data_IF_873298094409
#
_entry.id   IF_873298094409
#
_cell.length_a   1.000
_cell.length_b   1.000
_cell.length_c   1.000
_cell.angle_alpha   90.00
_cell.angle_beta   90.00
_cell.angle_gamma   90.00
#
_symmetry.space_group_name_H-M   'P 1'
#
loop_
_entity.id
_entity.type
_entity.pdbx_description
1 polymer ?
#
# COMPACT_ATOMS: atom_id res chain seq x y z
N UNK A 1 -1.14 14.62 10.20
CA UNK A 1 -0.06 13.89 9.20
C UNK A 1 1.13 13.92 10.09
N UNK A 2 1.02 12.60 10.79
CA UNK A 2 2.79 12.17 11.69
C UNK A 2 3.69 11.30 9.72
N UNK A 3 4.38 12.20 9.79
CA UNK A 3 4.93 11.74 8.95
C UNK A 3 6.12 10.75 8.97
N UNK A 4 6.63 10.27 8.09
CA UNK A 4 8.30 9.06 8.59
C UNK A 4 9.00 10.50 8.95
N UNK A 5 9.93 9.54 9.90
CA UNK A 5 10.98 10.19 10.60
C UNK A 5 12.36 9.71 10.56
N UNK A 6 11.81 8.94 8.97
CA UNK A 6 12.96 8.56 8.69
C UNK A 6 14.19 9.11 7.49
N UNK A 7 15.49 8.85 7.88
CA UNK A 7 16.01 9.53 7.14
C UNK A 7 17.13 9.19 6.58
N UNK A 8 17.89 9.41 5.37
CA UNK A 8 18.89 8.51 4.81
C UNK A 8 20.18 9.58 4.21
N UNK A 9 21.47 9.43 4.51
CA UNK A 9 22.79 10.59 4.24
C UNK A 9 22.67 10.13 2.49
N UNK A 10 22.83 11.04 1.34
CA UNK A 10 22.77 10.80 0.18
C UNK A 10 23.58 11.61 0.33
N UNK A 11 25.26 11.89 -0.49
CA UNK A 11 26.89 12.84 -0.29
C UNK A 11 26.78 13.55 0.53
N UNK A 12 26.33 14.64 0.73
CA UNK A 12 26.68 16.08 1.53
C UNK A 12 25.21 16.21 1.83
N UNK A 13 24.05 15.47 1.53
CA UNK A 13 22.05 15.78 1.69
C UNK A 13 22.12 14.76 2.87
N UNK A 14 21.31 15.17 4.03
CA UNK A 14 20.60 13.97 4.37
C UNK A 14 18.81 14.47 4.24
N UNK A 15 18.05 13.31 3.11
CA UNK A 15 17.21 12.97 2.42
C UNK A 15 15.98 12.42 3.72
N UNK A 16 14.73 12.85 3.59
CA UNK A 16 13.53 11.87 4.04
C UNK A 16 13.26 11.09 3.55
N UNK A 17 13.07 10.26 3.83
CA UNK A 17 12.14 8.73 3.28
C UNK A 17 10.86 8.66 3.22
N UNK A 18 10.30 8.43 2.10
CA UNK A 18 8.84 8.19 2.01
C UNK A 18 8.85 6.84 2.04
N UNK A 19 6.78 6.16 1.89
CA UNK A 19 6.61 5.39 1.67
C UNK A 19 6.46 4.78 0.42
N UNK A 20 7.16 3.40 0.05
CA UNK A 20 6.38 2.66 -1.31
C UNK A 20 5.42 2.39 -1.46
N UNK A 21 4.78 2.32 -2.32
CA UNK A 21 3.53 1.93 -3.02
C UNK A 21 3.05 0.73 -2.46
N UNK A 22 3.79 -0.76 -2.64
CA UNK A 22 4.23 -1.53 -1.71
C UNK A 22 3.63 -1.39 0.15
N UNK A 23 4.33 -0.14 0.58
CA UNK A 23 3.76 -0.29 1.83
C UNK A 23 2.71 1.06 1.80
N UNK A 24 1.89 1.56 1.46
CA UNK A 24 0.75 2.06 1.20
C UNK A 24 -0.26 1.04 0.56
N UNK A 25 -0.44 0.23 -0.07
CA UNK A 25 -1.17 -1.07 -0.45
C UNK A 25 -1.21 -1.55 0.86
N UNK A 26 -0.24 -2.24 1.08
CA UNK A 26 -0.20 -2.62 2.48
C UNK A 26 -0.89 -2.41 3.85
N UNK A 27 -0.78 -1.20 3.85
CA UNK A 27 -1.92 -0.12 4.77
C UNK A 27 -3.07 -0.05 4.68
N UNK A 28 -3.28 0.00 3.42
CA UNK A 28 -4.64 0.43 2.83
C UNK A 28 -5.04 -1.47 2.68
N UNK A 29 -4.86 -2.26 2.41
CA UNK A 29 -5.48 -3.48 2.75
C UNK A 29 -5.64 -3.95 4.05
N UNK A 30 -4.90 -3.78 5.06
CA UNK A 30 -5.08 -3.94 6.46
C UNK A 30 -6.21 -3.02 6.81
N UNK A 31 -6.36 -1.67 6.92
CA UNK A 31 -7.34 -0.79 7.12
C UNK A 31 -8.72 -1.55 6.74
N UNK A 32 -8.85 -2.17 5.30
CA UNK A 32 -9.76 -2.63 4.26
C UNK A 32 -10.21 -3.91 5.46
N UNK A 33 -9.70 -4.73 5.55
CA UNK A 33 -9.57 -5.87 6.46
C UNK A 33 -10.49 -5.55 7.60
N UNK A 34 -10.29 -5.10 8.62
CA UNK A 34 -10.54 -4.10 9.64
C UNK A 34 -11.62 -3.60 9.41
N UNK A 35 -11.88 -2.62 8.43
CA UNK A 35 -13.74 -2.76 7.80
C UNK A 35 -14.98 -3.93 7.52
N UNK A 36 -13.94 -5.23 6.58
CA UNK A 36 -14.69 -6.01 6.38
C UNK A 36 -15.07 -6.97 7.99
N UNK A 37 -14.37 -6.75 8.18
CA UNK A 37 -13.99 -8.43 9.57
C UNK A 37 -14.90 -7.49 10.95
N UNK A 38 -14.67 -5.99 11.00
CA UNK A 38 -14.93 -5.81 12.14
C UNK A 38 -15.75 -4.87 11.93
N UNK A 39 -16.34 -4.16 10.97
CA UNK A 39 -17.22 -3.38 10.41
C UNK A 39 -16.90 -1.72 10.47
N UNK A 40 -15.00 -1.43 11.14
CA UNK A 40 -15.04 0.14 11.29
C UNK A 40 -13.62 -0.34 10.66
N UNK A 41 -12.92 0.44 10.02
CA UNK A 41 -11.91 1.06 9.75
C UNK A 41 -11.03 1.94 10.43
N UNK A 42 -9.95 2.30 10.86
CA UNK A 42 -9.05 2.74 12.07
C UNK A 42 -8.77 3.89 11.35
N UNK A 43 -8.65 5.14 11.76
CA UNK A 43 -7.96 6.21 11.15
C UNK A 43 -6.65 6.32 10.36
N UNK A 44 -5.79 5.28 11.10
CA UNK A 44 -4.21 5.27 11.19
C UNK A 44 -3.92 3.82 11.58
N UNK A 45 -3.10 3.47 10.46
CA UNK A 45 -2.42 1.79 10.77
C UNK A 45 -1.17 2.10 11.04
N UNK A 46 -0.27 0.83 11.87
CA UNK A 46 0.75 1.13 12.12
C UNK A 46 1.00 -0.72 11.17
N UNK A 47 2.41 -0.60 10.67
CA UNK A 47 2.63 -1.84 9.76
C UNK A 47 4.17 -1.68 10.15
N UNK A 48 5.06 -2.95 10.09
CA UNK A 48 6.28 -2.97 10.14
C UNK A 48 6.82 -3.36 9.00
N UNK A 49 7.22 -2.78 8.12
CA UNK A 49 8.33 -2.94 6.80
C UNK A 49 8.80 -3.75 6.72
N UNK A 50 9.18 -4.32 5.64
CA UNK A 50 10.66 -5.33 5.60
C UNK A 50 12.30 -4.87 6.06
N UNK A 51 12.27 -3.60 6.10
CA UNK A 51 13.31 -3.05 6.84
C UNK A 51 13.11 -3.03 7.89
N UNK A 52 12.60 -3.54 8.82
CA UNK A 52 12.42 -3.21 10.49
C UNK A 52 11.99 -2.14 10.74
N UNK A 53 11.29 -1.31 10.12
CA UNK A 53 10.75 0.25 10.63
C UNK A 53 9.09 0.10 10.42
N UNK A 54 8.87 0.78 11.64
CA UNK A 54 7.26 0.70 12.12
C UNK A 54 6.88 2.31 10.97
N UNK A 55 6.01 2.07 10.24
CA UNK A 55 5.21 2.65 9.41
C UNK A 55 4.33 2.93 9.58
N UNK A 56 3.73 5.04 10.41
CA UNK A 56 2.37 5.16 10.71
C UNK A 56 1.41 5.31 9.61
N UNK A 57 0.37 5.07 9.29
CA UNK A 57 -0.11 5.57 8.00
C UNK A 57 -1.75 5.82 8.48
N UNK A 58 -1.69 7.42 7.98
CA UNK A 58 -3.04 7.59 7.73
C UNK A 58 -4.05 7.12 6.63
N UNK A 59 -5.34 6.80 6.76
CA UNK A 59 -5.87 6.19 6.19
C UNK A 59 -7.18 6.91 5.27
N UNK A 60 -7.68 7.06 4.10
CA UNK A 60 -8.45 7.85 3.21
C UNK A 60 -9.10 7.03 2.22
N UNK A 61 -10.15 7.29 2.35
CA UNK A 61 -11.25 6.85 0.91
C UNK A 61 -11.80 5.32 1.20
N UNK A 62 -12.31 5.45 2.86
CA UNK A 62 -12.90 4.24 2.99
C UNK A 62 -14.33 3.93 2.54
N UNK A 63 -14.03 2.96 1.90
CA UNK A 63 -15.86 2.57 1.33
C UNK A 63 -15.95 1.35 1.53
N UNK A 64 -17.41 0.41 1.51
CA UNK A 64 -17.73 -1.00 1.70
C UNK A 64 -18.97 -0.77 0.64
N UNK A 65 -19.04 -2.41 0.64
CA UNK A 65 -20.14 -3.22 0.24
C UNK A 65 -20.61 -4.35 0.95
N UNK A 66 -21.74 -4.92 0.68
CA UNK A 66 -21.83 -5.84 1.21
C UNK A 66 -20.86 -7.30 1.84
N UNK A 67 -19.77 -7.47 0.62
CA UNK A 67 -18.71 -9.01 1.02
C UNK A 67 -17.68 -8.37 0.70
N UNK A 68 -17.61 -6.77 0.63
CA UNK A 68 -16.32 -5.78 0.19
C UNK A 68 -16.13 -4.75 1.23
N UNK A 69 -14.82 -4.23 1.36
CA UNK A 69 -14.60 -3.16 1.72
C UNK A 69 -13.36 -2.54 1.06
N UNK A 70 -13.01 -1.19 1.23
CA UNK A 70 -11.84 -0.39 0.44
C UNK A 70 -11.50 0.09 1.23
N UNK A 71 -10.02 0.76 1.25
CA UNK A 71 -9.26 1.98 1.61
C UNK A 71 -8.36 2.64 1.08
N UNK A 72 -8.59 3.41 0.78
CA UNK A 72 -7.01 4.60 0.43
C UNK A 72 -5.86 4.65 1.28
N UNK A 73 -4.84 4.56 0.77
CA UNK A 73 -3.43 5.72 1.05
C UNK A 73 -2.50 6.41 0.30
N UNK A 74 -2.53 7.60 0.71
CA UNK A 74 -2.16 8.74 -0.19
C UNK A 74 -0.49 8.20 0.30
N UNK A 75 0.27 7.98 -1.00
CA UNK A 75 1.71 8.09 -0.99
C UNK A 75 2.36 9.13 -0.67
N UNK A 76 3.30 9.14 0.16
CA UNK A 76 4.20 10.47 0.64
C UNK A 76 5.68 9.69 0.46
N UNK A 77 6.34 10.52 -0.61
CA UNK A 77 7.66 10.39 -1.15
C UNK A 77 8.52 10.43 -0.94
N UNK A 78 8.65 11.34 0.39
CA UNK A 78 9.87 11.65 1.17
C UNK A 78 10.23 12.87 0.14
N UNK A 79 11.84 13.13 0.08
CA UNK A 79 12.89 14.21 -0.39
C UNK A 79 12.97 13.49 -1.48
N UNK A 80 12.28 12.45 -2.19
CA UNK A 80 12.97 11.25 -3.07
C UNK A 80 12.19 11.84 -4.69
N UNK A 81 12.60 12.05 -5.52
CA UNK A 81 11.77 12.90 -6.48
C UNK A 81 10.87 12.16 -7.45
N UNK A 82 9.84 11.23 -7.15
CA UNK A 82 9.05 10.00 -6.99
C UNK A 82 7.97 10.75 -8.40
N UNK A 83 7.73 10.18 -9.09
CA UNK A 83 6.72 10.28 -9.94
C UNK A 83 5.08 9.87 -9.56
N UNK A 84 5.23 9.05 -8.57
CA UNK A 84 4.11 8.53 -7.69
C UNK A 84 3.87 8.75 -6.36
N UNK A 85 4.92 10.06 -6.18
CA UNK A 85 4.16 10.78 -4.67
C UNK A 85 2.55 11.25 -5.21
N UNK A 86 2.31 11.46 -3.85
CA UNK A 86 0.79 12.00 -3.95
C UNK A 86 -0.38 10.87 -4.35
N UNK A 87 -0.09 10.21 -5.02
CA UNK A 87 -0.97 9.20 -5.63
C UNK A 87 -1.80 8.46 -4.91
N UNK A 88 -2.81 8.69 -5.32
CA UNK A 88 -3.90 7.17 -3.72
C UNK A 88 -4.10 6.47 -4.45
N UNK A 89 -3.12 5.02 -3.58
CA UNK A 89 -3.04 3.41 -3.42
C UNK A 89 -4.32 3.13 -2.59
N UNK A 90 -5.44 2.32 -3.43
CA UNK A 90 -6.27 1.72 -2.93
C UNK A 90 -6.61 0.53 -2.94
N UNK A 91 -6.76 -0.61 -1.98
CA UNK A 91 -7.01 -1.62 -1.66
C UNK A 91 -8.24 -2.08 -1.75
N UNK A 92 -9.02 -3.00 -2.44
CA UNK A 92 -10.45 -3.47 -2.21
C UNK A 92 -9.95 -5.66 -1.74
N UNK A 93 -10.64 -5.46 -0.16
CA UNK A 93 -10.78 -6.74 0.00
C UNK A 93 -11.57 -7.54 0.17
N UNK A 94 -12.13 -8.68 -0.21
CA UNK A 94 -13.26 -9.57 0.05
C UNK A 94 -13.12 -10.52 0.19
N UNK A 95 -14.39 -11.73 1.03
CA UNK A 95 -13.85 -12.89 0.68
C UNK A 95 -13.98 -13.64 -0.48
N UNK A 96 -13.29 -14.65 -0.09
CA UNK A 96 -13.19 -16.25 -1.18
C UNK A 96 -13.62 -17.28 -0.33
N UNK A 97 -14.14 -18.08 -1.54
CA UNK A 97 -14.60 -19.38 -0.87
C UNK A 97 -13.45 -20.82 -0.78
N UNK A 98 -12.46 -20.52 -1.37
CA UNK A 98 -11.22 -21.38 -1.17
C UNK A 98 -10.47 -20.71 0.26
N UNK A 99 -9.63 -21.26 1.28
CA UNK A 99 -8.97 -21.22 1.96
C UNK A 99 -7.55 -20.52 1.42
N UNK A 100 -7.15 -19.05 1.76
CA UNK A 100 -5.78 -18.52 1.37
C UNK A 100 -6.17 -16.96 1.11
N UNK A 101 -4.83 -16.62 0.90
CA UNK A 101 -5.26 -15.02 -0.09
C UNK A 101 -4.60 -14.92 -1.17
N UNK A 102 -5.33 -14.37 -2.23
CA UNK A 102 -5.21 -13.83 -3.24
C UNK A 102 -5.30 -12.76 -3.67
N UNK A 103 -3.81 -12.14 -3.89
CA UNK A 103 -3.66 -10.54 -4.19
C UNK A 103 -3.40 -10.51 -6.41
N UNK A 104 -4.38 -9.64 -6.19
CA UNK A 104 -4.73 -9.16 -8.19
C UNK A 104 -4.30 -7.76 -7.93
N UNK A 105 -3.90 -6.99 -8.73
CA UNK A 105 -3.96 -6.01 -9.94
C UNK A 105 -5.36 -4.97 -9.76
N UNK A 106 -5.85 -4.14 -9.14
CA UNK A 106 -7.40 -3.62 -9.88
C UNK A 106 -6.55 -2.34 -11.11
N UNK A 107 -7.65 -0.98 -10.78
CA UNK A 107 -7.48 0.05 -11.61
C UNK A 107 -6.14 0.19 -11.35
N UNK A 108 -5.36 1.12 -12.35
CA UNK A 108 -4.09 1.68 -12.60
C UNK A 108 -2.86 0.55 -12.18
N UNK A 109 -2.87 -0.62 -12.03
CA UNK A 109 -1.90 -1.65 -11.50
C UNK A 109 -1.73 -2.31 -13.07
N UNK A 110 -0.12 -2.23 -13.56
CA UNK A 110 0.21 -2.37 -14.65
C UNK A 110 0.40 -4.23 -14.78
N UNK A 111 0.01 -4.60 -16.12
CA UNK A 111 0.35 -6.42 -15.70
C UNK A 111 1.51 -6.43 -16.80
N UNK A 112 2.36 -7.55 -16.03
CA UNK A 112 3.74 -7.92 -16.49
C UNK A 112 3.65 -8.23 -18.51
N UNK A 113 4.07 -7.60 -19.02
CA UNK A 113 4.11 -7.95 -20.74
C UNK A 113 5.31 -8.88 -21.24
N UNK A 114 6.18 -8.75 -20.69
CA UNK A 114 7.82 -9.10 -20.89
C UNK A 114 8.51 -9.94 -19.77
N UNK A 115 9.11 -11.09 -19.81
CA UNK A 115 10.07 -11.52 -19.14
C UNK A 115 11.22 -10.85 -18.58
N UNK A 116 11.68 -11.58 -17.08
CA UNK A 116 12.75 -10.73 -16.28
C UNK A 116 12.14 -9.74 -15.27
N UNK A 117 10.85 -9.97 -14.71
CA UNK A 117 10.26 -9.50 -13.90
C UNK A 117 10.07 -10.69 -12.98
N UNK A 118 10.27 -10.32 -11.54
CA UNK A 118 9.53 -11.07 -10.50
C UNK A 118 8.42 -12.09 -10.62
N UNK A 119 7.52 -11.42 -11.37
CA UNK A 119 5.97 -11.67 -11.77
C UNK A 119 5.96 -12.34 -13.09
N UNK A 120 4.87 -13.50 -13.71
CA UNK A 120 5.11 -14.07 -14.72
C UNK A 120 4.21 -12.86 -15.70
N UNK A 121 4.77 -12.96 -17.29
CA UNK A 121 3.64 -12.55 -18.16
C UNK A 121 2.64 -13.04 -18.24
N UNK A 122 1.99 -11.74 -17.82
CA UNK A 122 0.49 -12.05 -17.40
C UNK A 122 -0.32 -11.27 -16.31
N UNK A 123 0.33 -11.70 -15.21
CA UNK A 123 0.26 -11.34 -13.76
C UNK A 123 0.26 -9.78 -13.88
N UNK A 124 -0.44 -8.94 -12.27
CA UNK A 124 -0.05 -7.98 -11.63
C UNK A 124 1.61 -7.78 -11.43
N UNK A 125 1.92 -6.39 -12.05
CA UNK A 125 3.22 -5.76 -11.71
C UNK A 125 3.37 -5.57 -10.20
N UNK A 126 3.18 -6.62 -9.15
CA UNK A 126 3.64 -6.01 -7.42
C UNK A 126 4.07 -7.13 -7.29
N UNK A 127 5.53 -6.63 -6.62
CA UNK A 127 6.48 -7.74 -5.99
C UNK A 127 6.63 -7.48 -4.63
#
# INVERSE_FOLDING_TARGET
MRQLEHYIDVGQKRLRCGYTTGTCAAAAAHAASCKLLNGQAPDVVMIETPAGIDAVIEIEEVSCGKDWASCGVRKDGGDDPDITDGMLVVARVSYVDEPGVVIDGGEGVGRVTREGLDQPVGAAAIN
#
